data_IF_111933953180
#
_entry.id   IF_111933953180
#
_cell.length_a   1.000
_cell.length_b   1.000
_cell.length_c   1.000
_cell.angle_alpha   90.00
_cell.angle_beta   90.00
_cell.angle_gamma   90.00
#
_symmetry.space_group_name_H-M   'P 1'
#
loop_
_entity.id
_entity.type
_entity.pdbx_description
1 polymer ?
#
# COMPACT_ATOMS: atom_id res chain seq x y z
N UNK A 1 23.39 11.11 -35.40
CA UNK A 1 24.08 10.05 -34.36
C UNK A 1 23.96 10.29 -32.86
N UNK A 2 25.22 11.40 -32.73
CA UNK A 2 25.01 11.77 -31.49
C UNK A 2 23.64 12.89 -30.41
N UNK A 3 23.15 13.35 -31.70
CA UNK A 3 21.49 13.86 -30.90
C UNK A 3 20.39 12.76 -30.79
N UNK A 4 20.77 11.72 -31.65
CA UNK A 4 19.57 10.58 -31.18
C UNK A 4 19.61 10.21 -30.42
N UNK A 5 21.03 9.80 -29.82
CA UNK A 5 21.64 8.92 -28.56
C UNK A 5 20.69 10.03 -27.28
N UNK A 6 21.09 11.44 -27.41
CA UNK A 6 20.90 12.29 -25.96
C UNK A 6 19.13 12.55 -26.61
N UNK A 7 18.45 11.95 -27.02
CA UNK A 7 17.05 11.73 -27.26
C UNK A 7 16.43 10.65 -26.44
N UNK A 8 17.37 9.56 -27.03
CA UNK A 8 16.82 8.19 -25.92
C UNK A 8 16.72 7.91 -24.89
N UNK A 9 18.11 8.50 -24.00
CA UNK A 9 18.48 8.79 -22.79
C UNK A 9 17.08 9.64 -22.12
N UNK A 10 16.80 11.01 -22.78
CA UNK A 10 16.35 11.81 -22.22
C UNK A 10 14.41 11.03 -21.69
N UNK A 11 14.05 10.27 -22.88
CA UNK A 11 12.69 9.55 -22.54
C UNK A 11 12.77 8.40 -22.10
N UNK A 12 14.15 7.74 -21.64
CA UNK A 12 14.23 6.82 -20.85
C UNK A 12 14.42 7.42 -18.91
N UNK A 13 14.02 8.59 -18.74
CA UNK A 13 14.03 8.75 -17.29
C UNK A 13 12.66 9.37 -16.92
N UNK A 14 11.79 9.31 -17.60
CA UNK A 14 10.05 9.88 -17.36
C UNK A 14 9.61 8.44 -17.08
N UNK A 15 10.02 7.30 -17.14
CA UNK A 15 9.34 5.77 -17.50
C UNK A 15 9.26 5.61 -15.85
N UNK A 16 9.88 6.06 -14.29
CA UNK A 16 10.07 5.21 -13.71
C UNK A 16 8.84 5.71 -12.08
N UNK A 17 8.08 6.00 -12.15
CA UNK A 17 6.96 6.58 -10.99
C UNK A 17 5.61 6.31 -11.54
N UNK A 18 5.03 4.85 -12.14
CA UNK A 18 4.12 4.63 -12.15
C UNK A 18 4.37 3.44 -10.66
N UNK A 19 4.50 3.59 -9.52
CA UNK A 19 4.14 2.71 -8.11
C UNK A 19 2.69 3.06 -8.55
N UNK A 20 2.06 1.45 -8.51
CA UNK A 20 0.90 1.15 -8.34
C UNK A 20 0.49 1.40 -6.81
N UNK A 21 -0.22 2.59 -6.26
CA UNK A 21 -1.08 3.00 -5.65
C UNK A 21 -1.68 2.18 -4.97
N UNK A 22 -1.73 0.77 -4.42
CA UNK A 22 -2.28 0.33 -3.45
C UNK A 22 -3.26 0.90 -3.04
N UNK A 23 -4.68 0.72 -3.25
CA UNK A 23 -5.77 1.66 -2.84
C UNK A 23 -5.53 1.06 -0.67
N UNK A 24 -5.23 2.18 0.08
CA UNK A 24 -4.81 1.91 1.25
C UNK A 24 -6.52 1.51 1.72
N UNK A 25 -6.68 0.13 2.23
CA UNK A 25 -7.86 -0.51 2.41
C UNK A 25 -8.02 0.66 4.27
N UNK A 26 -9.11 1.28 3.89
CA UNK A 26 -9.33 2.33 5.37
C UNK A 26 -9.31 0.98 6.58
N UNK A 27 -9.09 1.61 8.11
CA UNK A 27 -8.88 1.07 8.86
C UNK A 27 -10.16 0.71 9.75
N UNK A 28 -10.74 -0.28 9.12
CA UNK A 28 -12.39 -0.55 10.09
C UNK A 28 -12.39 -0.88 11.83
N UNK A 29 -12.17 -0.20 11.73
CA UNK A 29 -11.90 -0.03 13.83
C UNK A 29 -13.22 -0.16 14.28
N UNK A 30 -13.94 -0.71 15.32
CA UNK A 30 -14.77 -0.25 16.52
C UNK A 30 -14.60 1.13 16.97
N UNK A 31 -15.44 1.79 17.34
CA UNK A 31 -15.26 3.32 18.25
C UNK A 31 -14.82 3.23 19.14
N UNK A 32 -14.08 3.70 19.65
CA UNK A 32 -13.11 3.90 20.46
C UNK A 32 -12.36 2.79 20.75
N UNK A 33 -11.75 2.04 19.65
CA UNK A 33 -10.41 1.04 19.75
C UNK A 33 -9.50 2.16 19.99
N UNK A 34 -9.13 3.49 19.67
CA UNK A 34 -7.91 4.50 20.03
C UNK A 34 -8.07 4.29 21.78
N UNK A 35 -8.71 4.15 22.34
CA UNK A 35 -8.64 4.02 24.08
C UNK A 35 -8.01 2.81 24.38
N UNK A 36 -8.13 1.54 23.74
CA UNK A 36 -7.19 0.50 23.49
C UNK A 36 -5.85 0.41 22.82
N UNK A 37 -5.82 0.85 21.77
CA UNK A 37 -4.56 0.76 20.68
C UNK A 37 -3.73 1.75 20.99
N UNK A 38 -4.48 2.93 21.20
CA UNK A 38 -3.79 4.41 21.40
C UNK A 38 -3.64 5.18 20.08
N UNK A 39 -3.02 5.97 19.59
CA UNK A 39 -2.68 6.10 18.17
C UNK A 39 -2.14 5.24 17.05
N UNK A 40 -3.16 4.88 16.19
CA UNK A 40 -3.26 4.14 15.33
C UNK A 40 -2.21 4.28 13.84
N UNK A 41 -1.09 3.47 13.95
CA UNK A 41 -0.51 3.70 12.81
C UNK A 41 -1.15 3.03 11.74
N UNK A 42 -1.77 3.45 10.62
CA UNK A 42 -2.06 3.08 9.13
C UNK A 42 -1.55 2.89 8.01
N UNK A 43 -0.23 2.40 8.49
CA UNK A 43 1.10 1.96 7.46
C UNK A 43 1.24 0.90 6.86
N UNK A 44 0.24 -0.08 7.57
CA UNK A 44 -0.10 -1.62 7.07
C UNK A 44 -0.23 -1.52 5.59
N UNK A 45 0.45 -3.02 4.83
CA UNK A 45 0.36 -3.06 3.49
C UNK A 45 0.38 -4.49 3.28
N UNK A 46 -0.90 -5.47 2.63
CA UNK A 46 -1.05 -6.69 2.08
C UNK A 46 0.25 -7.08 1.85
N UNK A 47 0.56 -8.29 1.93
CA UNK A 47 1.64 -8.55 0.91
C UNK A 47 1.67 -9.76 0.23
N UNK A 48 0.66 -11.17 0.56
CA UNK A 48 0.06 -11.69 -0.07
C UNK A 48 -1.33 -12.12 0.65
N UNK A 49 -2.41 -13.31 0.08
CA UNK A 49 -3.63 -13.25 0.44
C UNK A 49 -3.03 -14.05 2.70
N UNK A 50 -3.95 -14.07 3.15
CA UNK A 50 -3.25 -14.12 4.83
C UNK A 50 -3.98 -13.70 5.96
N UNK A 51 -3.61 -13.53 7.11
CA UNK A 51 -4.05 -13.31 8.55
C UNK A 51 -2.71 -12.98 8.82
N UNK A 52 -2.37 -11.13 9.21
CA UNK A 52 -0.85 -10.90 9.37
C UNK A 52 -1.44 -10.07 10.48
N UNK A 53 -0.96 -9.90 11.59
CA UNK A 53 -0.45 -9.42 13.13
C UNK A 53 0.71 -7.94 12.64
N UNK A 54 -0.23 -6.87 13.14
CA UNK A 54 0.29 -5.67 12.86
C UNK A 54 1.55 -5.05 13.98
N UNK A 55 2.54 -5.50 13.85
CA UNK A 55 4.16 -5.53 14.52
C UNK A 55 4.19 -3.51 14.87
N UNK A 56 3.43 -2.75 13.88
CA UNK A 56 3.73 -0.98 14.14
C UNK A 56 2.78 -0.93 15.02
N UNK A 57 1.17 -1.52 15.58
CA UNK A 57 0.50 -1.23 16.06
C UNK A 57 0.76 -2.31 17.66
N UNK A 58 1.52 -2.41 18.39
CA UNK A 58 2.10 -3.26 18.70
C UNK A 58 1.44 -5.01 19.28
N UNK A 59 1.18 -5.13 17.71
CA UNK A 59 0.16 -6.71 17.50
C UNK A 59 -1.08 -6.78 17.89
N UNK A 60 -1.56 -5.50 18.40
CA UNK A 60 -3.11 -5.49 19.02
C UNK A 60 -4.12 -5.04 18.10
N UNK A 61 -3.74 -4.94 16.45
CA UNK A 61 -4.43 -5.26 15.65
C UNK A 61 -3.95 -6.20 14.50
N UNK A 62 -4.59 -7.04 13.67
CA UNK A 62 -4.41 -8.23 13.07
C UNK A 62 -4.99 -8.00 11.76
N UNK A 63 -5.00 -7.81 10.54
CA UNK A 63 -5.33 -7.58 8.84
C UNK A 63 -5.47 -8.93 8.41
N UNK A 64 -6.47 -8.84 7.10
CA UNK A 64 -6.99 -9.80 6.60
C UNK A 64 -6.54 -9.77 5.37
N UNK A 65 -5.63 -9.95 4.31
CA UNK A 65 -5.32 -9.64 3.38
C UNK A 65 -6.24 -11.06 2.44
N UNK A 66 -7.21 -9.93 1.76
CA UNK A 66 -7.94 -10.86 0.56
C UNK A 66 -7.78 -9.97 -0.80
N UNK A 67 -7.71 -10.76 -2.02
CA UNK A 67 -8.19 -10.35 -3.45
C UNK A 67 -9.45 -9.85 -3.48
N UNK A 68 -9.96 -8.57 -3.60
CA UNK A 68 -11.09 -8.44 -3.76
C UNK A 68 -11.38 -8.10 -5.58
N UNK A 69 -11.88 -9.29 -5.80
CA UNK A 69 -12.36 -9.17 -7.45
C UNK A 69 -13.59 -8.08 -7.63
N UNK A 70 -13.42 -6.43 -8.13
CA UNK A 70 -13.78 -5.73 -8.60
C UNK A 70 -14.90 -5.69 -9.69
N UNK A 71 -15.88 -6.40 -9.83
CA UNK A 71 -16.22 -6.07 -11.65
C UNK A 71 -16.49 -5.39 -12.39
N UNK A 72 -15.98 -3.88 -11.73
CA UNK A 72 -16.19 -2.91 -11.95
C UNK A 72 -14.67 -2.21 -13.15
N UNK A 73 -13.63 -3.06 -13.04
CA UNK A 73 -12.23 -3.00 -14.21
C UNK A 73 -11.78 -1.83 -13.15
#
# INVERSE_FOLDING_TARGET
MKLSIALIFLSGLTLSLAVSRSKRAAYELPDGADLIVGSVRTSFICSNEGYYADIQNNCQIFHVCHTAYHTDG
#
